data_IF_590769088071
#
_entry.id   IF_590769088071
#
_cell.length_a   1.000
_cell.length_b   1.000
_cell.length_c   1.000
_cell.angle_alpha   90.00
_cell.angle_beta   90.00
_cell.angle_gamma   90.00
#
_symmetry.space_group_name_H-M   'P 1'
#
loop_
_entity.id
_entity.type
_entity.pdbx_description
1 polymer ?
#
# COMPACT_ATOMS: atom_id res chain seq x y z
N UNK A 1 -8.26 15.39 4.02
CA UNK A 1 -7.01 15.93 3.60
C UNK A 1 -6.74 14.30 2.31
N UNK A 2 -6.10 13.26 3.69
CA UNK A 2 -5.35 12.59 3.77
C UNK A 2 -5.66 11.30 2.65
N UNK A 3 -7.45 11.04 2.09
CA UNK A 3 -7.19 10.10 1.45
C UNK A 3 -7.30 10.35 0.03
N UNK A 4 -7.49 11.88 -0.38
CA UNK A 4 -7.41 12.35 -1.61
C UNK A 4 -5.65 12.42 -2.28
N UNK A 5 -5.03 12.87 -0.61
CA UNK A 5 -3.62 12.57 -1.11
C UNK A 5 -3.03 10.96 -1.37
N UNK A 6 -3.46 10.20 -0.68
CA UNK A 6 -3.39 8.70 -1.07
C UNK A 6 -3.82 8.25 -2.23
N UNK A 7 -5.04 8.75 -2.88
CA UNK A 7 -5.18 8.39 -4.40
C UNK A 7 -4.44 9.05 -5.28
N UNK A 8 -4.16 11.07 -4.82
CA UNK A 8 -3.08 10.98 -6.34
C UNK A 8 -1.57 10.33 -6.34
N UNK A 9 -1.21 10.26 -4.75
CA UNK A 9 0.20 9.28 -4.54
C UNK A 9 -0.23 8.27 -5.02
N UNK A 10 -1.24 7.65 -4.93
CA UNK A 10 -1.38 5.83 -6.06
C UNK A 10 -1.31 6.07 -7.15
N UNK A 11 -1.87 6.87 -8.18
CA UNK A 11 -2.15 7.11 -9.55
C UNK A 11 -0.80 7.35 -9.79
N UNK A 12 0.37 8.24 -9.06
CA UNK A 12 1.32 8.78 -9.89
C UNK A 12 2.29 7.81 -9.91
N UNK A 13 2.06 6.89 -8.47
CA UNK A 13 3.16 5.75 -8.32
C UNK A 13 3.28 4.52 -9.12
N UNK A 14 2.08 4.24 -9.73
CA UNK A 14 1.48 3.59 -10.95
C UNK A 14 2.75 3.97 -12.06
N UNK A 15 2.50 5.57 -12.62
CA UNK A 15 2.92 6.23 -13.10
C UNK A 15 4.28 6.02 -13.55
N UNK A 16 4.63 5.65 -12.16
CA UNK A 16 6.14 5.62 -11.83
C UNK A 16 6.89 4.46 -12.23
N UNK A 17 6.16 3.41 -11.62
CA UNK A 17 6.93 2.41 -12.17
C UNK A 17 7.02 1.86 -13.94
N UNK A 18 6.22 2.07 -14.64
CA UNK A 18 6.64 2.47 -15.94
C UNK A 18 7.59 3.20 -16.48
N UNK A 19 8.39 4.08 -15.74
CA UNK A 19 9.70 4.67 -15.96
C UNK A 19 10.68 3.80 -14.93
N UNK A 20 10.32 2.84 -14.92
CA UNK A 20 11.75 2.08 -14.20
C UNK A 20 12.15 1.38 -15.13
N UNK A 21 13.75 0.95 -15.67
CA UNK A 21 14.33 0.52 -16.73
C UNK A 21 14.72 -0.38 -16.54
N UNK A 22 14.95 -0.81 -15.25
CA UNK A 22 15.22 -2.26 -14.72
C UNK A 22 13.54 -2.87 -14.43
N UNK A 23 13.39 -4.33 -15.41
CA UNK A 23 12.12 -5.02 -14.59
C UNK A 23 11.88 -5.60 -13.74
N UNK A 24 13.22 -5.58 -12.89
CA UNK A 24 12.93 -6.39 -11.33
C UNK A 24 12.63 -5.37 -10.57
N UNK A 25 12.90 -4.06 -10.56
CA UNK A 25 13.11 -3.07 -9.61
C UNK A 25 11.47 -2.45 -9.59
N UNK A 26 10.89 -2.50 -11.28
CA UNK A 26 9.60 -2.42 -11.63
C UNK A 26 8.69 -3.15 -10.94
N UNK A 27 8.88 -4.60 -10.95
CA UNK A 27 8.22 -5.34 -10.91
C UNK A 27 7.96 -5.41 -8.93
N UNK A 28 9.22 -5.47 -8.01
CA UNK A 28 9.47 -5.23 -6.95
C UNK A 28 8.55 -3.61 -6.80
N UNK A 29 8.62 -2.56 -6.89
CA UNK A 29 8.01 -1.47 -6.98
C UNK A 29 6.41 -1.55 -6.97
N UNK A 30 5.93 -2.72 -8.18
CA UNK A 30 4.51 -2.74 -8.39
C UNK A 30 3.73 -3.58 -7.40
N UNK A 31 4.73 -4.69 -6.97
CA UNK A 31 4.20 -5.43 -5.79
C UNK A 31 3.98 -4.36 -4.50
N UNK A 32 5.12 -3.57 -4.18
CA UNK A 32 4.76 -3.02 -2.89
C UNK A 32 3.59 -1.83 -3.23
N UNK A 33 3.18 -1.07 -4.21
CA UNK A 33 2.34 -0.57 -4.44
C UNK A 33 0.96 -1.58 -4.18
N UNK A 34 0.86 -2.19 -4.67
CA UNK A 34 -0.31 -3.39 -4.91
C UNK A 34 -0.82 -3.95 -3.45
N UNK A 35 0.21 -3.95 -2.32
CA UNK A 35 0.08 -3.79 -0.81
C UNK A 35 -0.41 -3.13 -0.56
N UNK A 36 0.69 -1.48 -0.17
CA UNK A 36 0.90 -0.46 0.67
C UNK A 36 -0.53 0.31 0.09
N UNK A 37 -1.18 0.25 -0.70
CA UNK A 37 -2.37 1.13 -1.29
C UNK A 37 -3.43 1.02 -0.57
N UNK A 38 -3.84 -0.26 -1.45
CA UNK A 38 -5.33 -0.91 -0.99
C UNK A 38 -5.07 -1.33 0.76
N UNK A 39 -3.88 -1.45 0.87
CA UNK A 39 -3.77 -1.99 2.58
C UNK A 39 -4.01 -0.72 3.07
N UNK A 40 -3.42 -0.14 3.05
CA UNK A 40 -3.42 1.79 3.89
C UNK A 40 -5.16 1.62 3.69
N UNK A 41 -5.95 2.01 2.49
CA UNK A 41 -6.78 2.11 2.40
C UNK A 41 -7.75 1.36 3.35
N UNK A 42 -7.82 0.27 2.97
CA UNK A 42 -9.08 -0.47 3.59
C UNK A 42 -8.04 -0.62 5.64
N UNK A 43 -7.07 -0.14 5.70
CA UNK A 43 -6.93 -0.12 7.82
C UNK A 43 -7.38 1.57 7.99
N UNK A 44 -7.66 2.49 6.91
CA UNK A 44 -8.24 3.71 7.09
C UNK A 44 -9.76 3.25 7.51
N UNK A 45 -10.37 2.49 6.65
CA UNK A 45 -11.75 2.16 6.63
C UNK A 45 -12.17 1.21 8.22
N UNK A 46 -11.48 0.20 8.35
CA UNK A 46 -11.55 -1.25 8.96
C UNK A 46 -11.08 -0.80 10.66
N UNK A 47 -9.88 0.33 10.98
CA UNK A 47 -9.20 0.28 12.12
C UNK A 47 -9.71 1.30 12.73
N UNK A 48 -10.30 1.50 13.96
CA UNK A 48 -10.62 2.80 15.00
C UNK A 48 -8.97 3.50 14.91
N UNK A 49 -9.01 5.34 15.06
CA UNK A 49 -7.82 5.73 15.04
C UNK A 49 -7.68 6.49 16.18
N UNK A 50 -8.70 6.10 17.09
CA UNK A 50 -8.89 5.92 18.73
C UNK A 50 -7.71 4.95 19.38
N UNK A 51 -6.93 5.22 20.25
CA UNK A 51 -6.03 3.80 20.99
C UNK A 51 -5.49 2.63 20.19
N UNK A 52 -4.91 3.07 18.80
CA UNK A 52 -4.38 2.47 17.98
C UNK A 52 -3.15 3.04 17.93
N UNK A 53 -1.99 1.85 17.71
CA UNK A 53 -0.93 2.55 17.99
C UNK A 53 -0.41 2.68 16.64
N UNK A 54 1.26 3.65 16.22
CA UNK A 54 0.83 3.33 14.58
C UNK A 54 1.54 2.82 13.87
N UNK A 55 2.30 1.68 14.47
CA UNK A 55 3.45 0.70 14.30
C UNK A 55 1.86 -0.68 13.91
N UNK A 56 1.09 -0.85 14.92
CA UNK A 56 -0.03 -1.60 15.03
C UNK A 56 -1.12 -1.56 13.70
N UNK A 57 -1.35 0.21 13.39
CA UNK A 57 -2.60 0.16 12.19
C UNK A 57 -1.33 -0.06 10.86
N UNK A 58 0.20 0.21 11.09
CA UNK A 58 0.89 -0.24 9.68
C UNK A 58 1.17 -1.75 9.68
N UNK A 59 1.22 -2.22 10.47
CA UNK A 59 1.27 -4.20 10.39
C UNK A 59 0.04 -4.41 9.77
N UNK A 60 -1.13 -4.00 10.15
CA UNK A 60 -2.98 -3.86 10.32
C UNK A 60 -3.18 -3.77 8.99
N UNK A 61 -2.44 -2.42 8.10
CA UNK A 61 -2.62 -2.05 6.43
C UNK A 61 -1.86 -3.15 5.86
N UNK A 62 -0.60 -3.48 6.29
CA UNK A 62 0.63 -4.58 5.44
C UNK A 62 -0.43 -5.56 5.06
N UNK A 63 -1.12 -6.03 6.58
CA UNK A 63 -1.58 -7.28 6.37
C UNK A 63 -3.19 -7.45 5.47
N UNK A 64 -4.00 -6.29 5.61
CA UNK A 64 -4.56 -6.21 4.89
C UNK A 64 -4.69 -5.76 3.25
N UNK A 65 -3.20 -5.38 3.39
CA UNK A 65 -2.36 -4.81 1.70
C UNK A 65 -2.18 -6.62 1.09
N UNK A 66 -1.67 -7.53 1.76
CA UNK A 66 -1.54 -8.80 1.07
C UNK A 66 -2.25 -9.44 1.30
N UNK A 67 -3.65 -9.78 2.14
CA UNK A 67 -4.52 -10.66 1.94
C UNK A 67 -5.26 -9.76 0.57
N UNK A 68 -5.82 -8.65 0.29
CA UNK A 68 -5.89 -8.30 -1.06
C UNK A 68 -5.32 -8.60 -2.22
N UNK A 69 -4.06 -8.70 -1.90
CA UNK A 69 -3.17 -9.34 -3.56
C UNK A 69 -3.54 -11.04 -3.30
N UNK A 70 -3.17 -11.71 -2.07
CA UNK A 70 -3.81 -12.80 -2.65
C UNK A 70 -4.92 -13.22 -2.80
N UNK A 71 -6.03 -12.53 -2.66
CA UNK A 71 -7.79 -12.83 -3.33
C UNK A 71 -7.70 -12.20 -4.67
N UNK A 72 -7.07 -10.97 -5.30
CA UNK A 72 -6.98 -10.24 -6.12
C UNK A 72 -6.48 -11.12 -6.85
N UNK A 73 -5.56 -11.97 -6.53
CA UNK A 73 -4.35 -13.06 -7.39
C UNK A 73 -5.57 -14.18 -7.63
N UNK A 74 -6.14 -14.61 -6.34
CA UNK A 74 -7.03 -15.69 -7.11
C UNK A 74 -8.02 -16.16 -7.49
N UNK A 75 -8.54 -15.08 -7.49
CA UNK A 75 -9.56 -14.15 -8.35
C UNK A 75 -9.29 -14.07 -9.49
N UNK A 76 -8.56 -13.86 -10.60
CA UNK A 76 -7.42 -14.00 -11.41
C UNK A 76 -7.21 -15.17 -11.80
N UNK A 77 -6.67 -15.98 -11.02
CA UNK A 77 -6.46 -17.57 -11.35
C UNK A 77 -7.43 -18.11 -12.03
N UNK A 78 -8.96 -17.75 -11.17
CA UNK A 78 -10.24 -18.10 -11.68
C UNK A 78 -11.04 -18.08 -12.42
N UNK A 79 -10.59 -16.81 -13.27
CA UNK A 79 -11.09 -15.84 -14.82
C UNK A 79 -10.90 -16.95 -15.74
N UNK A 80 -11.94 -17.20 -16.37
CA UNK A 80 -11.68 -17.53 -18.06
C UNK A 80 -10.92 -16.85 -18.98
N UNK A 81 -10.39 -15.67 -18.32
CA UNK A 81 -10.26 -14.89 -19.44
C UNK A 81 -8.56 -14.44 -18.96
N UNK A 82 -8.05 -14.44 -19.76
CA UNK A 82 -6.73 -13.60 -19.12
C UNK A 82 -6.69 -11.82 -19.96
N UNK A 83 -6.46 -11.44 -18.32
CA UNK A 83 -6.52 -9.88 -18.58
C UNK A 83 -5.66 -9.57 -19.34
N UNK A 84 -5.57 -8.35 -19.70
CA UNK A 84 -4.20 -7.98 -20.54
C UNK A 84 -3.47 -6.84 -19.39
N UNK A 85 -2.22 -6.01 -19.40
CA UNK A 85 -1.80 -5.23 -18.67
C UNK A 85 -2.81 -4.07 -17.68
N UNK A 86 -3.15 -3.62 -19.22
CA UNK A 86 -3.96 -2.06 -18.84
C UNK A 86 -5.33 -2.64 -18.15
N UNK A 87 -6.07 -3.98 -18.52
CA UNK A 87 -7.55 -4.46 -17.84
C UNK A 87 -7.30 -4.52 -16.30
N UNK A 88 -5.89 -4.63 -16.27
CA UNK A 88 -5.45 -5.39 -14.64
C UNK A 88 -5.11 -4.19 -13.79
N UNK A 89 -4.36 -2.71 -14.38
CA UNK A 89 -4.09 -1.53 -13.96
C UNK A 89 -5.82 -1.00 -13.92
N UNK A 90 -6.68 -0.99 -14.68
CA UNK A 90 -7.88 -0.22 -14.40
C UNK A 90 -8.92 -0.89 -13.24
N UNK A 91 -8.29 -2.22 -13.24
CA UNK A 91 -8.97 -3.48 -12.17
C UNK A 91 -8.69 -2.40 -10.69
N UNK A 92 -7.19 -2.49 -10.55
CA UNK A 92 -6.54 -2.26 -9.77
C UNK A 92 -7.20 -0.60 -8.91
N UNK A 93 -7.08 -0.08 -10.28
CA UNK A 93 -7.65 2.01 -9.96
C UNK A 93 -8.85 2.02 -9.66
N UNK A 94 -9.36 1.06 -10.12
CA UNK A 94 -11.03 0.87 -9.59
C UNK A 94 -11.55 0.64 -8.29
N UNK A 95 -10.14 -0.56 -7.87
CA UNK A 95 -10.69 -0.89 -6.58
C UNK A 95 -10.13 -0.03 -5.26
N UNK A 96 -9.03 1.16 -5.75
CA UNK A 96 -8.32 2.12 -4.70
C UNK A 96 -9.62 3.41 -5.21
N UNK A 97 -9.70 3.54 -6.13
CA UNK A 97 -11.12 4.66 -6.33
C UNK A 97 -12.17 4.14 -5.10
N UNK A 98 -12.50 2.84 -5.48
CA UNK A 98 -13.91 2.33 -4.76
C UNK A 98 -13.82 2.33 -3.16
N UNK A 99 -12.57 2.34 -2.75
CA UNK A 99 -12.03 2.16 -1.50
C UNK A 99 -12.05 3.70 -0.94
N UNK A 100 -11.34 4.63 -1.56
CA UNK A 100 -11.40 5.99 -1.15
C UNK A 100 -13.06 6.53 -1.41
N UNK A 101 -13.89 6.20 -2.11
CA UNK A 101 -14.91 6.89 -2.08
C UNK A 101 -15.63 6.07 -0.62
N UNK A 102 -15.13 4.89 -0.54
CA UNK A 102 -15.94 4.20 1.04
C UNK A 102 -15.25 5.21 1.94
N UNK A 103 -14.14 5.06 2.21
CA UNK A 103 -13.59 5.94 3.15
C UNK A 103 -14.39 7.52 3.42
N UNK A 104 -14.75 8.10 2.04
CA UNK A 104 -15.07 9.60 2.41
C UNK A 104 -16.36 9.61 2.67
N UNK A 105 -17.17 8.22 2.39
CA UNK A 105 -18.41 8.13 2.52
C UNK A 105 -18.50 7.72 4.26
N UNK A 106 -18.42 7.08 4.50
CA UNK A 106 -17.97 6.18 6.20
C UNK A 106 -17.14 6.86 6.93
N UNK A 107 -16.30 7.80 6.74
CA UNK A 107 -14.69 7.89 7.57
C UNK A 107 -14.70 9.08 7.64
N UNK A 108 -15.39 9.89 7.23
CA UNK A 108 -15.00 12.03 7.53
C UNK A 108 -14.56 12.46 8.33
N UNK A 109 -14.36 11.80 9.55
CA UNK A 109 -13.03 12.63 10.54
C UNK A 109 -11.76 11.74 10.60
N UNK A 110 -11.26 10.91 9.92
CA UNK A 110 -10.46 9.69 10.00
C UNK A 110 -8.88 10.71 10.00
N UNK A 111 -7.87 10.28 10.82
CA UNK A 111 -6.87 10.75 10.78
C UNK A 111 -5.76 9.79 11.06
N UNK A 112 -4.65 10.03 11.09
CA UNK A 112 -3.41 9.09 11.07
C UNK A 112 -3.48 8.90 12.58
N UNK A 113 -2.78 7.42 12.95
CA UNK A 113 -2.85 7.37 14.44
C UNK A 113 -1.84 8.26 15.14
N UNK A 114 -1.79 9.08 16.00
CA UNK A 114 -0.17 10.12 16.59
C UNK A 114 0.76 8.94 17.25
N UNK A 115 1.55 9.02 17.27
CA UNK A 115 2.53 8.11 18.45
C UNK A 115 2.47 8.96 19.55
N UNK A 116 2.11 8.14 20.34
CA UNK A 116 2.22 8.72 21.95
C UNK A 116 3.68 8.63 22.11
N UNK A 117 3.89 9.36 23.30
CA UNK A 117 5.28 9.47 23.57
C UNK A 117 6.50 8.13 24.07
N UNK A 118 5.02 7.16 24.34
CA UNK A 118 6.14 5.77 25.07
C UNK A 118 5.86 5.12 23.70
N UNK A 119 5.28 5.67 22.41
CA UNK A 119 5.95 4.53 21.11
C UNK A 119 6.21 4.64 20.19
N UNK A 120 7.32 5.89 20.54
CA UNK A 120 8.56 6.47 19.53
C UNK A 120 9.54 5.40 18.97
N UNK A 121 9.94 4.73 20.12
CA UNK A 121 11.34 4.07 20.26
C UNK A 121 10.94 2.56 19.45
N UNK A 122 10.08 2.03 19.40
CA UNK A 122 9.88 0.98 18.42
C UNK A 122 9.11 1.07 17.29
N UNK A 123 8.24 2.79 17.11
CA UNK A 123 7.91 2.17 15.89
C UNK A 123 8.99 3.18 14.68
N UNK A 124 9.93 3.90 15.73
CA UNK A 124 11.19 4.43 14.84
C UNK A 124 12.10 3.12 14.85
N UNK A 125 12.12 2.26 15.61
CA UNK A 125 13.20 0.99 15.14
C UNK A 125 12.49 -0.08 14.03
N UNK A 126 11.47 0.06 13.90
CA UNK A 126 10.47 -0.70 12.62
C UNK A 126 10.72 0.36 11.56
N UNK A 127 10.78 1.46 11.53
CA UNK A 127 10.60 2.36 10.32
C UNK A 127 12.00 2.50 9.65
N UNK A 128 13.55 2.08 10.82
CA UNK A 128 14.49 2.14 10.71
C UNK A 128 14.90 0.11 9.90
N UNK A 129 14.15 -0.61 10.34
CA UNK A 129 14.35 -1.90 10.12
C UNK A 129 13.83 -1.95 8.27
N UNK A 130 12.87 -1.79 8.44
CA UNK A 130 12.33 -1.79 7.29
C UNK A 130 13.11 -0.39 6.17
N UNK A 131 13.13 0.46 6.48
CA UNK A 131 14.15 1.21 5.77
C UNK A 131 15.93 0.28 5.26
N UNK A 132 16.27 -0.36 6.19
CA UNK A 132 17.27 -1.00 6.10
C UNK A 132 17.40 -1.85 5.08
N UNK A 133 15.66 -2.70 5.68
CA UNK A 133 15.77 -4.09 4.58
C UNK A 133 15.73 -3.88 3.04
N UNK A 134 14.57 -2.64 3.26
CA UNK A 134 14.82 -2.08 1.62
C UNK A 134 16.18 -1.43 1.23
N UNK A 135 16.64 -1.01 1.84
CA UNK A 135 18.57 -0.98 1.13
C UNK A 135 19.28 -1.35 0.78
N UNK A 136 18.90 -3.22 1.53
CA UNK A 136 19.71 -3.66 1.20
C UNK A 136 20.39 -4.09 -0.55
N UNK A 137 19.30 -4.14 -0.99
CA UNK A 137 19.83 -4.71 -2.68
C UNK A 137 20.42 -3.48 -3.26
N UNK A 138 21.08 -2.24 -2.63
CA UNK A 138 21.59 -1.39 -3.46
C UNK A 138 23.41 -1.31 -2.83
N UNK A 139 23.25 -2.24 -2.20
CA UNK A 139 25.00 -2.58 -1.92
C UNK A 139 25.79 -3.62 -2.63
N UNK A 140 25.89 -3.71 -3.57
CA UNK A 140 26.64 -4.45 -4.66
C UNK A 140 26.00 -4.45 -5.90
N UNK A 141 26.53 -3.92 -7.19
CA UNK A 141 27.58 -4.13 -7.93
C UNK A 141 28.04 -2.89 -8.67
N UNK A 142 29.05 -2.41 -8.26
CA UNK A 142 29.96 -1.17 -9.23
C UNK A 142 30.96 -2.22 -9.76
N UNK A 143 30.79 -2.59 -11.55
CA UNK A 143 31.75 -3.22 -11.77
C UNK A 143 32.15 -2.01 -12.87
#
# INVERSE_FOLDING_TARGET
>A
MGALALLAAGALSHGAVFLVPDPTWACAAALLLTVAVPGALLAMLVVPTEGTEPSEWLLTALGLGLTTLVAGGLILAYLPVRLGPTALLAWFDGLTVLLAAGILRFRQDWRLPRPTARAALPDLALIIGLGAVLRLPNLGYSE
#
